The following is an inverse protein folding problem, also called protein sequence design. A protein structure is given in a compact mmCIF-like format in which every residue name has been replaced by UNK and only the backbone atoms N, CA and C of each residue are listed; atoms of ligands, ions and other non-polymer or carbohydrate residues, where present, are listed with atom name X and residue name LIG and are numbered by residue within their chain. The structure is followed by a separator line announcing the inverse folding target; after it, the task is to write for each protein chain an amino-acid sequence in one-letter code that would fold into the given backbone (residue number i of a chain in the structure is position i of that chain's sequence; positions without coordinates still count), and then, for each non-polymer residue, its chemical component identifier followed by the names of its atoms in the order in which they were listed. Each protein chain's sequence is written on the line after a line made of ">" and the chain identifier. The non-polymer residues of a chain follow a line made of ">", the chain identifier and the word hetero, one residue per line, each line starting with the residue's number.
data_IF_645334912175
#
_entry.id   IF_645334912175
#
_cell.length_a   1.000
_cell.length_b   1.000
_cell.length_c   1.000
_cell.angle_alpha   90.00
_cell.angle_beta   90.00
_cell.angle_gamma   90.00
#
_symmetry.space_group_name_H-M   'P 1'
#
loop_
_entity.id
_entity.type
_entity.pdbx_description
1 polymer ?
#
# COMPACT_ATOMS: atom_id res chain seq x y z
N UNK A 1 9.16 16.26 3.35
CA UNK A 1 9.34 14.77 2.25
C UNK A 1 7.96 14.66 1.47
N UNK A 2 6.97 14.32 2.30
CA UNK A 2 5.30 13.83 1.83
C UNK A 2 4.56 14.82 0.70
N UNK A 3 4.75 16.28 0.63
CA UNK A 3 4.22 16.78 -0.41
C UNK A 3 5.19 16.47 -1.33
N UNK A 4 6.86 16.58 -1.32
CA UNK A 4 7.32 16.25 -2.30
C UNK A 4 7.36 15.06 -3.12
N UNK A 5 6.89 14.29 -2.65
CA UNK A 5 6.27 12.58 -3.26
C UNK A 5 4.80 13.48 -4.37
N UNK A 6 3.98 13.42 -3.53
CA UNK A 6 2.45 13.76 -3.48
C UNK A 6 2.49 14.69 -5.17
N UNK A 7 3.37 15.72 -5.46
CA UNK A 7 3.80 16.82 -6.12
C UNK A 7 4.73 15.87 -7.70
N UNK A 8 4.79 14.65 -7.68
CA UNK A 8 5.13 13.99 -8.79
C UNK A 8 3.96 13.14 -9.49
N UNK A 9 4.19 13.59 -10.80
CA UNK A 9 3.18 12.58 -11.62
C UNK A 9 3.29 11.40 -11.96
N UNK A 10 4.40 10.41 -11.23
CA UNK A 10 4.74 9.32 -11.53
C UNK A 10 4.19 8.51 -10.52
N UNK A 11 3.64 9.29 -9.18
CA UNK A 11 2.92 8.61 -8.01
C UNK A 11 1.41 9.10 -8.24
N UNK A 12 1.10 10.14 -9.17
CA UNK A 12 -0.32 10.37 -9.37
C UNK A 12 -1.06 9.23 -10.21
N UNK A 13 0.25 9.12 -11.29
CA UNK A 13 -0.16 8.17 -12.41
C UNK A 13 -0.54 7.02 -11.94
N UNK A 14 0.44 6.17 -10.93
CA UNK A 14 0.54 5.01 -9.89
C UNK A 14 -0.92 4.84 -9.24
N UNK A 15 -1.43 6.16 -8.65
CA UNK A 15 -2.88 6.14 -8.11
C UNK A 15 -3.85 5.62 -9.31
N UNK A 16 -3.90 6.63 -10.48
CA UNK A 16 -4.80 6.64 -11.35
C UNK A 16 -4.76 5.17 -12.09
N UNK A 17 -4.23 4.41 -12.12
CA UNK A 17 -3.80 3.10 -12.92
C UNK A 17 -4.13 2.19 -12.42
N UNK A 18 -4.30 2.15 -10.63
CA UNK A 18 -5.58 1.51 -10.05
C UNK A 18 -6.93 1.82 -10.28
N UNK A 19 -7.21 0.74 -11.63
CA UNK A 19 -8.70 1.17 -11.75
C UNK A 19 -9.83 0.86 -10.99
N UNK A 20 -9.34 -0.22 -10.02
CA UNK A 20 -10.32 -0.46 -9.00
C UNK A 20 -10.86 0.67 -7.95
N UNK A 21 -9.50 0.98 -7.48
CA UNK A 21 -9.45 2.69 -7.07
C UNK A 21 -10.36 3.96 -7.92
N UNK A 22 -9.85 3.53 -9.09
CA UNK A 22 -10.48 5.21 -10.07
C UNK A 22 -11.92 5.11 -10.26
N UNK A 23 -12.21 3.62 -10.08
CA UNK A 23 -13.43 3.07 -11.08
C UNK A 23 -14.56 2.95 -9.99
N UNK A 24 -14.04 2.59 -8.70
CA UNK A 24 -15.28 2.62 -7.90
C UNK A 24 -15.55 4.50 -7.19
N UNK A 25 -14.39 4.79 -7.27
CA UNK A 25 -14.43 6.78 -6.74
C UNK A 25 -15.52 7.05 -8.32
N UNK A 26 -15.14 6.76 -9.56
CA UNK A 26 -16.22 7.36 -10.59
C UNK A 26 -17.90 6.36 -10.29
N UNK A 27 -17.76 5.37 -10.08
CA UNK A 27 -19.24 4.66 -10.19
C UNK A 27 -19.97 5.11 -8.62
N UNK A 28 -19.47 5.66 -8.04
CA UNK A 28 -19.73 6.14 -6.54
C UNK A 28 -20.21 7.38 -6.85
N UNK A 29 -19.65 8.15 -7.14
CA UNK A 29 -19.99 9.81 -7.45
C UNK A 29 -21.01 9.84 -8.90
N UNK A 30 -20.98 9.13 -9.85
CA UNK A 30 -22.16 8.99 -10.98
C UNK A 30 -23.10 8.18 -10.77
N UNK A 31 -22.96 7.43 -10.06
CA UNK A 31 -24.58 6.68 -9.82
C UNK A 31 -25.30 7.32 -8.88
N UNK A 32 -24.91 8.50 -7.75
CA UNK A 32 -25.33 9.15 -7.01
C UNK A 32 -25.18 10.57 -7.21
N UNK A 33 -25.63 10.50 -8.65
CA UNK A 33 -25.36 12.25 -9.36
C UNK A 33 -26.55 12.85 -8.58
N UNK A 34 -27.48 12.40 -7.96
CA UNK A 34 -28.82 13.34 -7.63
C UNK A 34 -28.31 13.51 -6.08
N UNK A 35 -27.24 13.71 -5.42
CA UNK A 35 -26.42 14.40 -4.51
C UNK A 35 -25.19 15.11 -4.63
N UNK A 36 -25.17 15.33 -6.12
CA UNK A 36 -24.17 15.86 -6.66
C UNK A 36 -24.78 16.86 -7.69
N UNK A 37 -25.85 16.93 -8.20
CA UNK A 37 -26.20 17.91 -9.05
C UNK A 37 -26.90 19.25 -8.39
N UNK A 38 -26.09 20.46 -8.94
CA UNK A 38 -26.18 21.93 -8.30
C UNK A 38 -25.65 22.01 -6.69
N UNK A 39 -24.94 20.89 -6.27
CA UNK A 39 -24.65 21.00 -5.20
C UNK A 39 -22.85 21.55 -5.22
N UNK A 40 -22.69 22.28 -3.73
CA UNK A 40 -21.31 22.46 -3.66
C UNK A 40 -20.13 21.38 -3.15
N UNK A 41 -19.07 21.43 -3.42
CA UNK A 41 -18.36 20.21 -3.16
C UNK A 41 -16.95 20.75 -2.79
N UNK A 42 -16.34 20.12 -1.94
CA UNK A 42 -15.14 20.34 -1.44
C UNK A 42 -14.12 18.90 -1.69
N UNK A 43 -12.93 19.17 -2.38
CA UNK A 43 -12.26 17.80 -2.86
C UNK A 43 -11.03 18.05 -1.91
N UNK A 44 -10.45 17.23 -0.91
CA UNK A 44 -9.38 17.17 0.09
C UNK A 44 -8.04 16.67 -0.87
N UNK A 45 -7.15 17.28 -1.01
CA UNK A 45 -6.01 16.55 -1.27
C UNK A 45 -6.00 16.25 -2.68
N UNK A 46 -6.79 17.00 -3.64
CA UNK A 46 -7.03 16.58 -4.69
C UNK A 46 -6.57 16.03 -5.69
N UNK A 47 -5.26 16.30 -5.66
CA UNK A 47 -3.91 15.63 -6.09
C UNK A 47 -3.80 16.24 -7.54
N UNK A 48 -4.47 15.45 -8.79
CA UNK A 48 -4.14 16.04 -9.99
C UNK A 48 -5.59 16.71 -10.60
N UNK A 49 -6.35 16.47 -9.65
CA UNK A 49 -8.21 17.16 -9.51
C UNK A 49 -9.15 15.97 -10.07
N UNK A 50 -8.57 14.63 -10.47
CA UNK A 50 -9.93 13.70 -10.93
C UNK A 50 -11.11 13.65 -10.43
N UNK A 51 -10.83 12.96 -8.84
CA UNK A 51 -12.43 13.57 -8.13
C UNK A 51 -13.20 14.99 -8.24
N UNK A 52 -12.70 16.22 -8.37
CA UNK A 52 -13.12 17.25 -8.84
C UNK A 52 -13.67 17.23 -10.19
N UNK A 53 -12.84 16.60 -11.16
CA UNK A 53 -13.67 16.53 -12.22
C UNK A 53 -15.02 15.54 -12.65
N UNK A 54 -14.58 14.56 -12.14
CA UNK A 54 -15.97 13.27 -11.58
C UNK A 54 -17.24 14.16 -10.76
N UNK A 55 -16.78 15.02 -9.88
CA UNK A 55 -17.98 15.99 -9.41
C UNK A 55 -18.64 16.73 -10.30
N UNK A 56 -17.90 17.31 -11.06
CA UNK A 56 -18.42 18.08 -11.69
C UNK A 56 -19.38 17.90 -13.12
N UNK A 57 -18.90 15.98 -13.97
CA UNK A 57 -19.13 15.18 -14.61
C UNK A 57 -20.40 15.07 -13.73
N UNK A 58 -20.60 14.60 -12.27
CA UNK A 58 -21.94 14.78 -12.21
C UNK A 58 -23.02 15.56 -11.88
N UNK A 59 -22.53 16.83 -12.11
CA UNK A 59 -23.17 18.37 -12.20
C UNK A 59 -23.01 18.90 -11.19
N UNK A 60 -22.13 18.64 -10.00
CA UNK A 60 -22.11 19.66 -9.56
C UNK A 60 -21.87 21.75 -9.61
N UNK A 61 -22.53 22.28 -8.68
CA UNK A 61 -22.49 23.79 -9.00
C UNK A 61 -21.07 24.29 -9.32
N UNK A 62 -20.28 24.05 -8.36
CA UNK A 62 -19.12 24.65 -8.21
C UNK A 62 -18.02 22.96 -7.31
N UNK A 63 -16.99 23.21 -7.88
CA UNK A 63 -15.61 22.45 -6.71
C UNK A 63 -15.10 23.31 -6.35
N UNK A 64 -14.44 22.97 -5.14
CA UNK A 64 -12.96 23.82 -4.43
C UNK A 64 -12.30 22.08 -4.17
N UNK A 65 -11.43 22.44 -5.06
CA UNK A 65 -9.59 21.56 -5.32
C UNK A 65 -8.51 21.72 -4.40
N UNK A 66 -8.66 21.27 -2.90
CA UNK A 66 -7.57 22.04 -2.25
C UNK A 66 -6.78 20.75 -2.33
N UNK A 67 -5.28 21.16 -2.46
CA UNK A 67 -3.76 20.38 -2.52
C UNK A 67 -2.64 21.08 -2.60
N UNK A 68 -2.08 20.50 -1.24
CA UNK A 68 -0.93 21.29 -0.69
C UNK A 68 0.28 21.00 -1.43
N UNK A 69 0.45 20.24 -1.99
CA UNK A 69 1.59 20.12 -3.12
C UNK A 69 1.50 21.40 -4.33
N UNK A 70 2.81 20.90 -5.11
CA UNK A 70 2.97 21.42 -6.56
C UNK A 70 1.86 20.59 -7.61
N UNK A 71 1.50 19.63 -7.27
CA UNK A 71 0.68 19.18 -7.87
C UNK A 71 -0.63 19.85 -8.48
N UNK A 72 -1.08 20.92 -7.26
CA UNK A 72 -2.33 22.43 -7.65
C UNK A 72 -2.18 22.46 -9.15
N UNK A 73 -0.80 22.56 -9.36
CA UNK A 73 -0.28 23.39 -10.83
C UNK A 73 -0.86 22.48 -11.57
N UNK A 74 -0.61 21.13 -11.74
CA UNK A 74 -1.25 20.20 -12.76
C UNK A 74 -2.20 19.94 -12.55
N UNK A 75 -3.10 19.94 -11.64
CA UNK A 75 -4.41 20.07 -11.48
C UNK A 75 -5.33 20.93 -12.05
N UNK A 76 -4.38 22.25 -12.03
CA UNK A 76 -5.10 23.35 -12.99
C UNK A 76 -5.04 23.48 -14.35
N UNK A 77 -4.24 22.64 -14.83
CA UNK A 77 -3.50 22.02 -16.24
C UNK A 77 -4.59 21.17 -16.78
N UNK A 78 -5.08 20.30 -16.46
CA UNK A 78 -5.22 19.03 -16.63
C UNK A 78 -7.05 19.79 -16.50
N UNK A 79 -7.89 20.68 -15.70
CA UNK A 79 -9.08 21.38 -14.96
C UNK A 79 -8.78 22.02 -16.60
N UNK A 80 -7.81 23.14 -16.70
CA UNK A 80 -7.95 23.90 -18.16
C UNK A 80 -7.89 23.37 -19.30
N UNK A 81 -7.74 22.13 -19.34
CA UNK A 81 -8.03 21.15 -20.57
C UNK A 81 -9.31 20.43 -20.83
N UNK A 82 -10.11 20.61 -19.69
CA UNK A 82 -11.36 20.21 -19.69
C UNK A 82 -12.52 21.29 -19.24
N UNK A 83 -12.34 22.34 -20.45
CA UNK A 83 -13.34 23.92 -20.06
C UNK A 83 -14.92 23.75 -19.94
N UNK A 84 -15.36 22.66 -20.62
CA UNK A 84 -16.82 22.54 -20.43
C UNK A 84 -16.91 22.03 -18.76
N UNK A 85 -16.20 21.02 -17.88
CA UNK A 85 -16.35 20.87 -16.83
C UNK A 85 -15.28 21.92 -16.04
N UNK A 86 -14.49 22.23 -16.32
CA UNK A 86 -13.35 23.15 -15.05
C UNK A 86 -13.92 24.42 -14.95
N UNK A 87 -14.67 25.03 -16.15
CA UNK A 87 -15.35 26.11 -15.68
C UNK A 87 -16.13 26.29 -13.73
N UNK A 88 -16.72 25.22 -13.37
CA UNK A 88 -16.87 24.99 -12.27
C UNK A 88 -15.57 24.45 -10.84
N UNK A 89 -14.44 24.32 -11.20
CA UNK A 89 -13.64 24.18 -10.42
C UNK A 89 -12.30 24.91 -10.17
N UNK A 90 -12.33 25.60 -8.93
CA UNK A 90 -11.23 26.51 -8.30
C UNK A 90 -10.09 25.53 -7.91
N UNK A 91 -9.17 25.24 -7.91
CA UNK A 91 -7.76 24.98 -7.09
C UNK A 91 -7.15 26.08 -6.63
N UNK A 92 -7.42 26.06 -4.87
CA UNK A 92 -6.82 26.25 -3.83
C UNK A 92 -5.62 25.50 -3.57
N UNK A 93 -4.50 26.20 -3.76
CA UNK A 93 -3.11 25.84 -3.45
C UNK A 93 -2.94 25.88 -1.97
N UNK A 94 -2.64 24.62 -0.85
CA UNK A 94 -2.66 25.11 0.49
C UNK A 94 -3.31 23.73 1.22
N UNK A 95 -2.69 23.79 2.71
CA UNK A 95 -3.15 22.60 3.64
C UNK A 95 -5.04 22.85 3.73
N UNK A 96 -5.90 21.91 3.76
CA UNK A 96 -6.67 22.15 4.49
C UNK A 96 -7.61 22.66 5.52
N UNK A 97 -6.02 22.74 6.53
CA UNK A 97 -6.01 23.59 7.95
C UNK A 97 -5.87 24.92 7.61
N UNK A 98 -4.90 25.08 6.97
CA UNK A 98 -4.69 26.61 6.37
C UNK A 98 -5.06 27.29 5.61
N UNK A 99 -6.24 26.75 4.25
CA UNK A 99 -6.77 27.72 3.35
C UNK A 99 -8.72 28.15 4.30
N UNK A 100 -8.61 29.40 3.47
CA UNK A 100 -10.40 28.90 3.66
C UNK A 100 -11.38 29.13 2.74
N UNK A 101 -12.42 28.45 2.57
CA UNK A 101 -13.78 29.28 1.95
C UNK A 101 -14.65 29.86 1.41
N UNK A 102 -15.13 30.37 0.57
CA UNK A 102 -16.20 31.43 0.21
C UNK A 102 -17.71 30.75 0.98
N UNK A 103 -18.13 29.29 0.33
CA UNK A 103 -18.89 29.13 0.89
C UNK A 103 -18.61 27.75 1.47
N UNK A 104 -19.74 26.85 2.64
CA UNK A 104 -19.92 25.82 3.19
C UNK A 104 -20.41 24.76 1.83
N UNK A 105 -19.36 23.73 1.79
CA UNK A 105 -20.14 22.65 0.94
C UNK A 105 -20.84 21.39 1.28
N UNK A 106 -21.81 20.98 0.20
CA UNK A 106 -22.72 19.95 0.66
C UNK A 106 -22.34 18.66 0.63
N UNK A 107 -20.89 18.42 -0.22
CA UNK A 107 -20.32 17.74 -0.21
C UNK A 107 -19.05 17.61 0.32
N UNK A 108 -18.47 16.74 0.89
CA UNK A 108 -16.75 16.72 0.95
C UNK A 108 -16.37 15.05 0.61
N UNK A 109 -15.40 14.90 -0.72
CA UNK A 109 -15.20 13.78 -1.22
C UNK A 109 -13.24 14.33 -1.24
N UNK A 110 -12.82 12.97 -1.28
CA UNK A 110 -11.11 12.81 -0.68
C UNK A 110 -10.72 11.54 -0.78
N UNK A 111 -9.79 11.11 -1.50
CA UNK A 111 -9.01 9.71 -1.32
C UNK A 111 -7.88 9.95 -0.14
N UNK A 112 -8.19 9.61 1.20
CA UNK A 112 -7.29 9.97 2.49
C UNK A 112 -7.21 8.68 3.26
N UNK A 113 -6.85 7.65 2.14
CA UNK A 113 -6.74 6.13 2.64
C UNK A 113 -5.37 5.46 2.65
N UNK A 114 -4.88 5.51 3.47
CA UNK A 114 -3.19 4.90 3.32
C UNK A 114 -3.54 2.92 3.44
N UNK A 115 -2.16 2.71 3.80
CA UNK A 115 -2.11 1.58 4.72
C UNK A 115 -2.35 1.32 5.59
N UNK A 116 -3.37 0.28 5.72
CA UNK A 116 -4.61 0.00 6.99
C UNK A 116 -5.34 1.12 7.00
N UNK A 117 -5.95 1.48 6.08
CA UNK A 117 -6.63 2.39 5.94
C UNK A 117 -6.01 3.74 6.50
N UNK A 118 -5.48 3.50 7.84
CA UNK A 118 -4.91 5.03 8.59
C UNK A 118 -3.05 5.26 8.58
N UNK A 119 -2.62 4.88 7.80
CA UNK A 119 -1.34 5.25 7.71
C UNK A 119 -0.89 6.33 6.63
N UNK A 120 -0.07 7.80 7.17
CA UNK A 120 0.60 8.94 6.47
C UNK A 120 -0.73 10.12 7.05
N UNK A 121 -1.69 9.33 7.81
CA UNK A 121 -2.77 10.07 8.80
C UNK A 121 -3.36 10.92 8.13
N UNK A 122 -3.53 11.29 6.49
CA UNK A 122 -4.86 11.89 5.72
C UNK A 122 -5.83 11.86 6.37
N UNK A 123 -6.54 11.08 7.16
CA UNK A 123 -7.55 10.77 7.91
C UNK A 123 -8.10 12.42 8.91
N UNK A 124 -6.80 12.52 9.46
CA UNK A 124 -7.52 13.65 10.20
C UNK A 124 -7.16 14.80 9.55
N UNK A 125 -6.86 14.82 8.47
CA UNK A 125 -7.10 16.20 7.37
C UNK A 125 -8.32 16.13 6.87
N UNK A 126 -9.06 14.75 6.52
CA UNK A 126 -10.27 14.91 5.96
C UNK A 126 -11.17 14.88 7.25
N UNK A 127 -10.65 14.80 8.52
CA UNK A 127 -12.13 15.23 9.65
C UNK A 127 -12.24 16.48 10.00
N UNK A 128 -11.07 17.45 10.12
CA UNK A 128 -10.78 18.92 10.13
C UNK A 128 -11.62 19.26 8.98
N UNK A 129 -11.44 18.60 7.30
CA UNK A 129 -12.16 19.44 6.33
C UNK A 129 -13.65 18.84 6.71
N UNK A 130 -13.84 18.29 7.03
CA UNK A 130 -15.57 18.05 7.64
C UNK A 130 -16.52 19.11 8.55
N UNK A 131 -15.43 19.19 9.81
CA UNK A 131 -15.82 20.41 10.58
C UNK A 131 -15.48 21.63 10.15
N UNK A 132 -14.50 21.90 9.59
CA UNK A 132 -14.51 23.30 8.71
C UNK A 132 -15.11 23.45 7.85
N UNK A 133 -15.30 22.55 6.88
CA UNK A 133 -16.18 22.91 5.53
C UNK A 133 -17.31 21.93 5.01
N UNK A 134 -17.58 21.14 5.96
CA UNK A 134 -18.98 20.58 5.48
C UNK A 134 -20.49 21.39 6.31
N UNK A 135 -21.45 21.05 5.46
CA UNK A 135 -22.51 21.71 6.07
C UNK A 135 -23.42 20.89 7.30
N UNK A 136 -23.95 21.29 8.09
CA UNK A 136 -24.76 20.02 8.82
C UNK A 136 -25.31 19.36 7.79
N UNK A 137 -25.46 17.85 7.57
CA UNK A 137 -25.82 16.80 7.01
C UNK A 137 -25.70 17.11 5.63
N UNK A 138 -24.36 17.58 5.27
CA UNK A 138 -23.58 17.16 4.21
C UNK A 138 -23.06 15.60 4.34
N UNK A 139 -22.84 15.25 2.94
CA UNK A 139 -22.00 13.82 2.92
C UNK A 139 -20.34 13.80 3.08
N UNK A 140 -19.62 12.79 3.22
CA UNK A 140 -18.54 12.60 3.33
C UNK A 140 -18.52 11.35 2.11
N UNK A 141 -17.48 11.26 1.60
CA UNK A 141 -17.39 10.34 0.04
C UNK A 141 -15.77 10.12 -0.10
N UNK A 142 -15.40 8.89 1.04
CA UNK A 142 -16.08 8.04 1.50
C UNK A 142 -16.72 8.48 2.95
N UNK A 143 -17.39 7.73 3.17
CA UNK A 143 -18.88 7.86 4.57
C UNK A 143 -18.05 7.07 5.66
N UNK A 144 -17.96 6.02 5.93
CA UNK A 144 -17.42 5.15 6.87
C UNK A 144 -16.58 4.17 6.12
N UNK A 145 -15.08 4.04 6.85
CA UNK A 145 -13.94 3.11 6.69
C UNK A 145 -14.20 1.87 7.54
N UNK A 146 -13.88 0.59 7.10
CA UNK A 146 -13.44 -0.34 7.95
C UNK A 146 -12.21 -0.93 7.59
N UNK A 147 -11.77 -1.34 9.14
CA UNK A 147 -10.00 -1.93 9.05
C UNK A 147 -10.56 -3.35 9.20
N UNK A 148 -10.28 -4.29 8.38
CA UNK A 148 -10.54 -5.94 8.63
C UNK A 148 -8.98 -6.32 8.82
N UNK A 149 -9.77 -7.56 10.23
CA UNK A 149 -8.47 -8.45 10.59
C UNK A 149 -9.09 -9.99 10.71
N UNK A 150 -7.82 -11.02 10.31
CA UNK A 150 -7.87 -12.20 10.09
C UNK A 150 -6.86 -12.83 10.98
N UNK A 151 -6.71 -13.98 11.84
CA UNK A 151 -5.33 -14.83 11.62
C UNK A 151 -4.75 -15.34 10.94
N UNK A 152 -3.90 -15.49 10.59
CA UNK A 152 -3.62 -16.29 9.06
C UNK A 152 -2.77 -17.37 9.88
N UNK A 153 -2.06 -18.50 8.95
CA UNK A 153 -0.99 -19.28 8.56
C UNK A 153 0.05 -19.48 7.43
N UNK A 154 1.11 -19.05 7.32
CA UNK A 154 2.08 -18.96 6.38
C UNK A 154 3.67 -18.96 6.99
N UNK A 155 3.56 -20.43 6.32
CA UNK A 155 4.90 -20.74 6.63
C UNK A 155 6.00 -20.27 6.22
N UNK A 156 5.74 -19.85 4.63
CA UNK A 156 6.97 -20.00 4.09
C UNK A 156 6.89 -17.82 4.16
N UNK A 157 6.65 -16.91 4.50
CA UNK A 157 6.74 -16.00 4.97
C UNK A 157 7.49 -15.95 6.39
N UNK A 158 6.99 -17.09 7.25
CA UNK A 158 7.42 -16.52 8.77
C UNK A 158 9.26 -17.17 8.15
N UNK A 159 9.33 -18.10 7.75
CA UNK A 159 11.01 -18.68 7.03
C UNK A 159 11.46 -17.68 6.20
N UNK A 160 10.79 -16.89 5.97
CA UNK A 160 11.71 -15.69 4.45
C UNK A 160 12.10 -14.34 5.69
N UNK A 161 11.68 -14.38 6.31
CA UNK A 161 11.56 -13.18 7.64
C UNK A 161 12.78 -13.60 8.29
N UNK A 162 12.64 -14.95 8.85
CA UNK A 162 13.38 -15.58 10.16
C UNK A 162 15.16 -15.58 9.16
N UNK A 163 14.96 -15.92 8.11
CA UNK A 163 16.00 -16.57 6.81
C UNK A 163 16.90 -14.86 6.76
N UNK A 164 16.38 -13.98 6.19
CA UNK A 164 17.17 -12.55 6.92
C UNK A 164 18.14 -12.60 7.94
N UNK A 165 17.46 -12.76 8.87
CA UNK A 165 18.49 -12.90 9.83
C UNK A 165 19.60 -13.52 9.80
N UNK A 166 19.23 -14.94 9.49
CA UNK A 166 20.84 -15.83 9.15
C UNK A 166 22.14 -15.41 8.84
N UNK A 167 21.78 -14.23 7.78
CA UNK A 167 23.45 -13.73 7.72
C UNK A 167 24.31 -13.30 8.67
N UNK A 168 23.81 -12.64 9.55
CA UNK A 168 24.02 -12.18 11.33
C UNK A 168 24.94 -13.42 12.11
N UNK A 169 24.80 -14.69 11.20
CA UNK A 169 24.89 -15.84 12.02
C UNK A 169 26.58 -15.94 11.68
N UNK A 170 27.52 -15.10 10.32
CA UNK A 170 28.66 -15.75 10.22
C UNK A 170 29.48 -14.89 11.67
N UNK A 171 30.06 -16.08 12.19
CA UNK A 171 31.24 -16.29 12.71
C UNK A 171 32.62 -15.68 12.23
N UNK A 172 32.98 -15.50 10.89
CA UNK A 172 33.49 -14.62 10.20
C UNK A 172 33.73 -14.38 8.77
N UNK A 173 32.89 -13.00 8.99
CA UNK A 173 32.57 -12.15 7.58
C UNK A 173 34.09 -11.54 7.46
N UNK A 174 34.73 -11.64 6.83
CA UNK A 174 36.54 -10.87 6.51
C UNK A 174 37.44 -10.68 7.89
N UNK A 175 36.89 -12.02 8.80
CA UNK A 175 38.07 -11.64 10.18
C UNK A 175 36.97 -11.31 11.22
N UNK A 176 35.74 -11.13 11.20
CA UNK A 176 34.57 -9.99 11.78
C UNK A 176 33.48 -11.48 12.33
N UNK A 177 33.58 -11.16 13.73
CA UNK A 177 32.17 -12.22 14.05
C UNK A 177 30.52 -11.09 14.39
N UNK A 178 29.84 -11.44 13.28
CA UNK A 178 28.29 -10.63 13.19
C UNK A 178 27.75 -11.21 14.03
N UNK A 179 27.64 -12.65 14.82
CA UNK A 179 26.47 -13.10 15.88
C UNK A 179 26.30 -12.59 16.79
N UNK A 180 26.51 -11.20 17.35
CA UNK A 180 26.37 -10.02 18.70
C UNK A 180 25.21 -9.68 17.91
N UNK A 181 25.42 -9.37 17.17
CA UNK A 181 23.77 -8.44 16.37
C UNK A 181 22.75 -9.09 15.57
N UNK A 182 22.96 -10.47 15.62
CA UNK A 182 21.93 -11.32 15.32
C UNK A 182 20.44 -11.51 15.73
N UNK A 183 20.57 -11.26 17.06
CA UNK A 183 19.19 -10.68 17.90
C UNK A 183 18.53 -9.85 17.52
N UNK A 184 19.16 -8.48 17.51
CA UNK A 184 18.91 -7.65 17.21
C UNK A 184 18.31 -7.36 15.66
N UNK A 185 19.05 -8.05 15.09
CA UNK A 185 18.54 -8.13 13.70
C UNK A 185 17.87 -9.19 13.37
N UNK A 186 17.00 -10.14 14.19
CA UNK A 186 15.86 -10.90 14.64
C UNK A 186 14.80 -9.61 14.42
N UNK A 187 14.84 -9.54 15.68
CA UNK A 187 13.70 -8.56 16.17
C UNK A 187 13.58 -7.46 15.20
N UNK A 188 14.53 -6.94 14.49
CA UNK A 188 14.13 -5.70 13.41
C UNK A 188 13.17 -6.15 12.06
N UNK A 189 13.60 -7.42 11.50
CA UNK A 189 12.76 -7.88 10.47
C UNK A 189 11.45 -8.34 10.79
N UNK A 190 11.17 -9.10 12.20
CA UNK A 190 10.31 -8.79 12.88
C UNK A 190 9.40 -7.90 13.12
N UNK A 191 9.38 -6.72 13.49
CA UNK A 191 9.20 -5.36 14.06
C UNK A 191 8.90 -4.88 12.46
N UNK A 192 9.20 -5.03 11.16
CA UNK A 192 8.26 -4.32 10.17
C UNK A 192 7.05 -5.34 9.40
N UNK A 193 6.26 -4.85 9.32
CA UNK A 193 5.20 -4.99 8.70
C UNK A 193 4.91 -5.81 7.25
N UNK A 194 4.58 -6.28 7.53
CA UNK A 194 4.18 -6.52 5.51
C UNK A 194 3.47 -6.45 4.59
N UNK A 195 3.88 -5.84 3.33
CA UNK A 195 3.14 -5.45 2.05
C UNK A 195 2.74 -6.39 1.11
N UNK A 196 1.57 -6.96 1.14
CA UNK A 196 1.85 -7.86 -0.30
C UNK A 196 0.08 -8.63 -0.78
N UNK A 197 -0.25 -8.62 -1.55
CA UNK A 197 -1.01 -9.79 -2.19
C UNK A 197 -0.78 -11.19 -1.70
N UNK A 198 -2.06 -11.94 -0.82
CA UNK A 198 -2.10 -13.35 -0.28
C UNK A 198 -3.18 -13.66 -0.18
N UNK A 199 -2.88 -15.32 -1.04
CA UNK A 199 -4.38 -16.38 -0.82
C UNK A 199 -5.21 -15.99 0.50
N UNK A 200 -6.42 -15.89 0.16
CA UNK A 200 -7.37 -16.03 1.39
C UNK A 200 -7.50 -17.39 2.18
N UNK A 201 -7.05 -18.53 1.70
CA UNK A 201 -7.09 -19.90 2.20
C UNK A 201 -5.75 -20.04 3.25
N UNK A 202 -5.17 -18.93 3.03
CA UNK A 202 -4.02 -18.68 4.39
C UNK A 202 -4.97 -18.12 6.02
N UNK A 203 -5.96 -18.02 5.38
CA UNK A 203 -6.76 -17.18 7.14
C UNK A 203 -7.74 -18.70 7.34
N UNK A 204 -7.39 -18.31 9.20
CA UNK A 204 -7.52 -19.40 9.90
C UNK A 204 -8.80 -19.39 10.42
N UNK A 205 -9.23 -18.07 10.25
CA UNK A 205 -10.40 -17.70 11.01
C UNK A 205 -10.99 -17.17 10.15
N UNK A 206 -12.73 -16.85 10.56
CA UNK A 206 -13.30 -15.69 9.79
C UNK A 206 -13.03 -14.22 10.16
N UNK A 207 -12.74 -12.99 9.49
CA UNK A 207 -12.57 -12.13 9.44
C UNK A 207 -13.55 -10.85 10.73
N UNK A 208 -13.09 -10.56 11.83
CA UNK A 208 -13.72 -9.38 12.51
C UNK A 208 -13.54 -8.20 11.77
N UNK A 209 -14.09 -6.67 11.95
CA UNK A 209 -13.85 -5.53 11.64
C UNK A 209 -13.73 -4.24 12.59
N UNK A 210 -12.81 -4.04 12.59
CA UNK A 210 -13.36 -1.90 13.53
C UNK A 210 -13.66 -1.25 12.49
N UNK A 211 -14.78 -0.15 13.63
CA UNK A 211 -15.37 0.57 12.32
C UNK A 211 -14.79 2.16 12.16
N UNK A 212 -14.56 2.82 11.53
CA UNK A 212 -14.31 4.30 11.64
C UNK A 212 -15.35 5.34 10.66
N UNK A 213 -16.74 5.66 11.70
CA UNK A 213 -17.53 6.59 11.50
C UNK A 213 -17.08 7.78 10.93
N UNK A 214 -16.62 8.21 10.05
CA UNK A 214 -16.24 9.90 9.33
C UNK A 214 -17.14 10.83 9.10
N UNK A 215 -18.23 10.44 9.87
CA UNK A 215 -19.26 11.27 9.62
C UNK A 215 -19.49 11.78 11.55
N UNK A 216 -18.56 11.23 12.16
CA UNK A 216 -18.95 11.01 13.88
C UNK A 216 -17.17 11.39 14.60
N UNK A 217 -16.85 10.75 14.10
CA UNK A 217 -15.05 10.52 14.66
C UNK A 217 -14.24 12.17 15.08
N UNK A 218 -13.96 11.83 15.87
CA UNK A 218 -12.96 13.05 16.09
C UNK A 218 -11.56 13.11 15.69
N UNK A 219 -11.14 14.08 15.59
CA UNK A 219 -9.69 14.47 15.06
C UNK A 219 -8.29 13.08 16.17
N UNK A 220 -9.29 13.53 17.39
CA UNK A 220 -7.89 13.07 18.91
C UNK A 220 -8.29 11.48 18.47
N UNK A 221 -9.55 11.21 17.99
CA UNK A 221 -10.01 9.48 18.24
C UNK A 221 -8.87 8.68 17.41
N UNK A 222 -7.89 9.51 15.90
CA UNK A 222 -7.82 9.02 15.42
C UNK A 222 -5.74 8.35 16.36
N UNK A 223 -5.62 9.60 17.22
CA UNK A 223 -4.12 9.41 17.75
C UNK A 223 -3.89 7.99 18.45
N UNK A 224 -5.06 7.28 18.67
CA UNK A 224 -4.84 6.12 19.42
C UNK A 224 -6.24 5.29 19.64
N UNK A 225 -5.41 4.11 18.55
CA UNK A 225 -6.62 3.37 17.95
C UNK A 225 -6.82 2.16 18.75
N UNK A 226 -7.30 1.66 19.71
CA UNK A 226 -7.57 0.69 20.41
C UNK A 226 -8.27 -0.47 19.73
N UNK A 227 -8.15 -1.99 19.65
CA UNK A 227 -8.75 -3.11 19.10
C UNK A 227 -8.74 -4.46 19.54
N UNK A 228 -9.86 -4.47 20.56
CA UNK A 228 -9.61 -5.78 21.22
C UNK A 228 -10.18 -7.07 20.35
N UNK A 229 -9.21 -7.81 20.10
CA UNK A 229 -9.48 -9.18 19.25
C UNK A 229 -9.94 -10.59 20.09
N UNK A 230 -10.78 -11.18 18.76
CA UNK A 230 -11.65 -11.94 19.26
C UNK A 230 -11.76 -12.68 17.73
N UNK A 231 -11.25 -14.08 17.69
CA UNK A 231 -11.45 -15.12 16.59
C UNK A 231 -12.20 -16.56 17.03
N UNK A 232 -12.36 -17.52 16.19
CA UNK A 232 -12.77 -18.79 15.98
C UNK A 232 -11.79 -19.73 15.48
N UNK A 233 -10.54 -20.30 15.61
CA UNK A 233 -9.98 -20.95 14.59
C UNK A 233 -10.94 -21.95 14.10
N UNK A 234 -10.82 -22.09 12.79
CA UNK A 234 -11.67 -23.12 11.84
C UNK A 234 -10.91 -24.15 11.25
N UNK A 235 -9.56 -24.30 11.75
CA UNK A 235 -8.80 -25.34 11.05
C UNK A 235 -8.18 -25.59 12.24
N UNK A 236 -6.99 -26.60 12.22
CA UNK A 236 -5.80 -26.85 13.41
C UNK A 236 -4.89 -26.09 12.59
N UNK A 237 -4.11 -25.39 13.00
CA UNK A 237 -2.83 -24.85 12.11
C UNK A 237 -1.85 -23.93 13.40
N UNK A 238 -0.74 -23.63 12.97
CA UNK A 238 0.44 -22.92 13.73
C UNK A 238 0.23 -21.36 13.01
N UNK A 239 -0.79 -20.50 14.08
CA UNK A 239 -0.71 -18.94 13.95
C UNK A 239 0.27 -18.19 13.90
N UNK A 240 0.75 -17.84 12.48
CA UNK A 240 1.47 -16.51 12.33
C UNK A 240 1.32 -15.09 12.08
N UNK A 241 0.40 -14.60 12.57
CA UNK A 241 0.10 -13.15 12.33
C UNK A 241 -1.42 -13.13 12.25
N UNK A 242 -1.45 -11.90 12.34
CA UNK A 242 -2.71 -10.69 12.24
C UNK A 242 -2.77 -10.60 10.47
N UNK A 243 -3.32 -10.86 9.52
CA UNK A 243 -3.33 -10.43 8.31
C UNK A 243 -4.62 -9.18 8.67
N UNK A 244 -4.10 -7.77 7.74
CA UNK A 244 -5.22 -7.00 8.31
C UNK A 244 -5.51 -5.97 6.34
N UNK A 245 -6.79 -5.64 6.22
CA UNK A 245 -7.12 -5.01 5.17
C UNK A 245 -8.22 -3.92 5.34
N UNK A 246 -8.74 -3.43 4.45
CA UNK A 246 -9.50 -2.05 4.60
C UNK A 246 -10.79 -2.01 3.51
N UNK A 247 -12.28 -1.89 3.91
CA UNK A 247 -13.27 -1.42 3.15
C UNK A 247 -13.69 -0.21 3.40
N UNK A 248 -14.05 0.66 2.09
CA UNK A 248 -14.69 2.30 2.61
C UNK A 248 -15.81 2.31 2.13
N UNK A 249 -16.89 3.23 2.39
CA UNK A 249 -18.40 2.57 1.96
C UNK A 249 -18.63 4.26 1.02
N UNK A 250 -19.04 4.06 0.15
CA UNK A 250 -19.54 5.74 -0.03
C UNK A 250 -21.09 5.57 0.15
N UNK A 251 -22.13 6.33 0.88
CA UNK A 251 -23.21 5.97 1.49
C UNK A 251 -23.83 7.12 1.04
N UNK A 252 -23.67 6.57 -0.83
CA UNK A 252 -24.52 7.77 -2.03
C UNK A 252 -26.26 7.40 -1.45
N UNK A 253 -27.26 8.47 -2.09
CA UNK A 253 -29.03 8.43 -1.66
C UNK A 253 -29.53 7.46 -3.15
N UNK A 254 -28.86 7.09 -3.71
CA UNK A 254 -29.10 6.38 -4.86
C UNK A 254 -28.31 5.22 -4.97
N UNK A 255 -27.45 4.59 -4.73
CA UNK A 255 -26.27 3.65 -4.49
C UNK A 255 -25.32 3.65 -3.26
N UNK A 256 -25.01 2.79 -2.76
CA UNK A 256 -24.09 2.25 -1.80
C UNK A 256 -22.84 1.80 -2.08
N UNK A 257 -21.83 1.85 -2.42
CA UNK A 257 -20.69 1.44 -3.07
C UNK A 257 -19.35 1.29 -1.91
N UNK A 258 -18.66 0.25 -2.21
CA UNK A 258 -18.03 -0.37 -1.68
C UNK A 258 -16.69 -0.49 -2.13
N UNK A 259 -15.63 0.51 -2.03
CA UNK A 259 -13.99 0.28 -2.29
C UNK A 259 -13.38 -1.26 -1.58
N UNK A 260 -12.98 -2.18 -1.45
CA UNK A 260 -12.76 -3.19 -0.59
C UNK A 260 -10.85 -3.42 -1.62
N UNK A 261 -10.43 -3.84 -0.42
CA UNK A 261 -8.74 -4.35 -0.19
C UNK A 261 -8.44 -5.82 -0.43
N UNK A 262 -10.09 -6.32 0.44
CA UNK A 262 -10.06 -7.86 0.72
C UNK A 262 -8.99 -8.50 0.08
N UNK A 263 -8.35 -10.00 0.82
CA UNK A 263 -7.93 -10.83 -0.12
C UNK A 263 -8.28 -11.37 -0.83
N UNK A 264 -8.20 -12.19 -1.80
CA UNK A 264 -8.91 -12.83 -2.94
C UNK A 264 -10.16 -11.47 -4.20
N UNK A 265 -10.08 -10.06 -3.48
CA UNK A 265 -10.47 -9.41 -4.43
C UNK A 265 -9.48 -8.95 -5.41
N UNK A 266 -9.97 -8.31 -6.30
CA UNK A 266 -9.03 -8.00 -8.02
C UNK A 266 -8.14 -6.99 -6.99
N UNK A 267 -6.85 -7.42 -6.65
CA UNK A 267 -5.97 -6.38 -6.14
C UNK A 267 -5.72 -4.89 -6.72
N UNK A 268 -6.17 -4.04 -5.28
CA UNK A 268 -5.41 -2.33 -5.52
C UNK A 268 -4.05 -2.14 -5.03
N UNK A 269 -3.48 -1.19 -4.99
CA UNK A 269 -1.85 -0.46 -5.14
C UNK A 269 -1.63 -0.48 -3.51
N UNK A 270 -2.79 -0.58 -2.48
CA UNK A 270 -2.58 -0.66 -1.19
C UNK A 270 -2.22 -2.51 -1.16
N UNK A 271 -2.91 -3.60 -1.53
CA UNK A 271 -2.16 -4.62 -1.30
C UNK A 271 -2.95 -4.98 0.51
N UNK A 272 -2.72 -6.12 1.34
CA UNK A 272 -2.94 -6.15 2.28
C UNK A 272 -2.13 -5.79 2.81
N UNK A 273 -1.62 -5.70 4.61
CA UNK A 273 -0.90 -5.82 5.53
C UNK A 273 -0.78 -7.28 6.30
N UNK A 274 0.55 -7.70 6.95
CA UNK A 274 0.53 -8.72 7.42
C UNK A 274 1.26 -8.51 8.61
N UNK A 275 0.92 -8.77 9.68
CA UNK A 275 1.82 -8.45 10.81
C UNK A 275 2.36 -9.77 11.95
N UNK A 276 3.22 -10.46 11.55
CA UNK A 276 3.90 -11.40 11.83
C UNK A 276 4.70 -11.77 13.06
N UNK A 277 4.67 -12.90 14.11
CA UNK A 277 4.89 -12.68 15.06
C UNK A 277 6.15 -13.37 15.05
N UNK A 278 6.99 -13.48 15.87
CA UNK A 278 8.45 -13.96 16.17
C UNK A 278 8.10 -15.23 16.69
N UNK A 279 7.25 -15.29 17.38
CA UNK A 279 6.92 -16.44 17.95
C UNK A 279 5.51 -17.30 17.90
N UNK A 280 4.91 -18.07 16.71
CA UNK A 280 4.02 -18.35 16.17
C UNK A 280 3.39 -19.46 17.10
N UNK A 281 2.14 -19.41 17.26
CA UNK A 281 0.98 -19.73 18.19
C UNK A 281 0.39 -20.92 17.58
N UNK A 282 0.58 -22.39 18.26
CA UNK A 282 -0.48 -23.99 17.61
C UNK A 282 -2.10 -23.42 18.66
N UNK A 283 -2.38 -23.49 17.22
CA UNK A 283 -4.13 -23.36 17.32
C UNK A 283 -5.28 -24.86 16.48
N UNK A 284 -6.22 -25.00 17.19
CA UNK A 284 -6.90 -26.37 17.20
C UNK A 284 -8.23 -25.95 16.54
N UNK A 285 -9.09 -26.22 15.72
CA UNK A 285 -10.02 -26.28 15.30
C UNK A 285 -11.18 -25.98 16.30
N UNK A 286 -12.07 -24.71 16.30
CA UNK A 286 -12.84 -24.40 17.10
C UNK A 286 -12.42 -23.56 18.75
N UNK A 287 -11.26 -23.76 18.81
CA UNK A 287 -10.63 -22.67 19.75
C UNK A 287 -10.48 -21.25 19.71
N UNK A 288 -10.85 -20.47 20.47
CA UNK A 288 -10.67 -19.27 20.78
C UNK A 288 -9.00 -18.59 20.74
N UNK A 289 -9.40 -17.62 19.56
CA UNK A 289 -8.15 -16.68 19.90
C UNK A 289 -8.19 -15.04 20.66
N UNK A 290 -7.88 -15.14 21.18
CA UNK A 290 -7.84 -13.09 22.06
C UNK A 290 -6.96 -12.59 21.67
N UNK A 291 -7.04 -11.11 21.79
CA UNK A 291 -5.84 -10.46 21.40
C UNK A 291 -6.24 -9.04 21.77
N UNK A 292 -5.61 -7.84 21.07
CA UNK A 292 -5.54 -6.23 21.03
C UNK A 292 -4.57 -6.14 20.24
N UNK A 293 -4.94 -5.00 19.21
CA UNK A 293 -4.38 -4.60 18.36
C UNK A 293 -4.83 -3.01 18.86
N UNK A 294 -3.47 -2.27 19.02
CA UNK A 294 -3.26 -0.85 19.19
C UNK A 294 -2.36 0.02 18.77
N UNK A 295 -3.28 0.96 18.05
CA UNK A 295 -2.43 2.11 17.04
C UNK A 295 -2.02 2.91 17.26
N UNK A 296 -0.99 3.45 17.80
CA UNK A 296 -0.42 4.35 18.50
C UNK A 296 -0.09 5.64 17.25
N UNK A 297 -0.58 6.51 16.54
CA UNK A 297 -0.11 8.14 16.16
C UNK A 297 1.25 8.80 16.68
N UNK A 298 2.31 8.96 15.67
CA UNK A 298 3.35 9.54 15.87
C UNK A 298 3.97 10.37 14.85
N UNK A 299 4.81 11.41 14.85
CA UNK A 299 5.27 12.99 13.80
C UNK A 299 5.71 11.97 12.68
N UNK A 300 5.98 11.17 12.97
CA UNK A 300 6.62 10.38 11.04
C UNK A 300 5.66 10.66 10.26
N UNK A 301 4.11 11.40 10.56
CA UNK A 301 3.21 10.76 9.73
C UNK A 301 2.86 9.13 9.68
N UNK A 302 2.55 8.23 10.91
CA UNK A 302 2.38 7.28 10.60
C UNK A 302 1.94 6.19 12.20
N UNK A 303 1.61 5.43 12.37
CA UNK A 303 1.57 4.45 13.54
C UNK A 303 2.20 3.56 14.04
N UNK A 304 2.73 3.12 15.62
CA UNK A 304 3.23 2.40 15.57
C UNK A 304 2.39 1.18 16.51
N UNK A 305 2.28 -0.04 15.75
CA UNK A 305 1.44 -1.00 16.35
C UNK A 305 1.88 -1.96 17.11
N UNK A 306 0.74 -1.86 18.36
CA UNK A 306 1.41 -3.33 19.35
C UNK A 306 0.02 -4.04 19.04
N UNK A 307 0.55 -5.44 18.74
CA UNK A 307 -0.13 -6.83 18.74
C UNK A 307 -0.06 -7.58 19.83
N UNK A 308 -1.09 -8.31 20.12
CA UNK A 308 -0.73 -9.17 21.13
C UNK A 308 -1.69 -10.38 20.82
N UNK A 309 -1.60 -11.39 20.54
CA UNK A 309 -2.30 -12.63 20.09
C UNK A 309 -2.48 -13.65 21.67
N UNK A 310 -3.61 -14.68 21.34
CA UNK A 310 -3.40 -15.20 22.62
C UNK A 310 -4.33 -16.73 23.15
N UNK A 311 -3.99 -17.08 22.80
CA UNK A 311 -4.75 -18.94 22.99
C UNK A 311 -4.44 -19.79 23.54
N UNK A 312 -5.09 -20.64 24.46
CA UNK A 312 -4.83 -21.85 24.94
C UNK A 312 -4.19 -23.04 24.72
N UNK A 313 -3.17 -23.79 25.50
CA UNK A 313 -2.44 -24.78 24.98
C UNK A 313 -3.70 -26.23 25.14
N UNK A 314 -3.46 -26.93 23.91
CA UNK A 314 -4.18 -28.26 23.97
C UNK A 314 -3.59 -29.19 23.62
N UNK A 315 -3.63 -30.57 24.84
CA UNK A 315 -2.63 -31.20 24.57
C UNK A 315 -2.71 -32.37 25.78
N UNK A 316 -2.38 -33.84 25.80
CA UNK A 316 -2.36 -34.72 26.85
C UNK A 316 -1.22 -33.92 27.90
N UNK A 317 -1.41 -34.57 28.92
CA UNK A 317 -1.00 -33.58 30.30
C UNK A 317 -1.35 -31.95 30.37
N UNK A 318 -1.83 -31.42 29.76
CA UNK A 318 -2.44 -30.04 29.79
C UNK A 318 -3.73 -30.10 30.89
N UNK A 319 -3.66 -29.98 32.27
CA UNK A 319 -5.24 -30.38 33.13
C UNK A 319 -5.53 -29.20 32.67
N UNK A 320 -6.87 -29.33 31.67
CA UNK A 320 -7.89 -28.37 31.56
C UNK A 320 -7.88 -26.82 31.50
N UNK A 321 -6.46 -26.88 30.18
CA UNK A 321 -6.29 -25.66 28.90
C UNK A 321 -5.69 -24.74 30.25
N UNK A 322 -5.11 -24.81 31.14
CA UNK A 322 -4.51 -23.50 31.88
C UNK A 322 -2.81 -22.83 31.40
N UNK A 323 -2.19 -23.55 30.52
CA UNK A 323 -1.30 -22.62 29.53
C UNK A 323 -1.93 -21.83 28.42
N UNK A 324 -1.25 -20.48 28.05
CA UNK A 324 -2.33 -19.54 27.60
C UNK A 324 -0.59 -19.03 27.01
N UNK A 325 -0.85 -19.63 25.65
CA UNK A 325 0.17 -19.31 24.86
C UNK A 325 0.05 -18.01 24.05
N UNK A 326 0.68 -16.96 24.11
CA UNK A 326 1.23 -15.66 24.44
C UNK A 326 2.30 -14.93 23.36
N UNK A 327 1.77 -14.48 22.24
CA UNK A 327 2.82 -13.82 21.49
C UNK A 327 2.48 -12.38 21.13
N UNK A 328 3.34 -11.36 21.09
CA UNK A 328 3.40 -9.93 20.34
C UNK A 328 4.38 -9.44 19.84
N UNK A 329 4.25 -8.49 19.17
CA UNK A 329 4.85 -7.52 18.46
C UNK A 329 4.62 -6.21 18.01
N UNK A 330 6.16 -5.39 18.26
CA UNK A 330 5.61 -4.13 18.02
C UNK A 330 6.05 -4.03 16.50
N UNK A 331 5.20 -3.00 15.81
CA UNK A 331 5.84 -2.95 14.39
C UNK A 331 5.82 -1.43 13.97
N UNK A 332 5.89 -0.75 13.38
CA UNK A 332 6.28 0.27 12.80
C UNK A 332 5.69 0.35 11.06
N UNK A 333 4.54 1.11 10.59
CA UNK A 333 3.99 1.68 10.33
C UNK A 333 4.55 2.23 8.73
N UNK A 334 5.63 3.01 9.10
CA UNK A 334 6.38 3.81 8.57
C UNK A 334 7.14 3.14 7.32
N UNK A 335 7.82 1.94 7.81
CA UNK A 335 8.47 1.40 6.46
C UNK A 335 8.53 -0.23 6.43
N UNK A 336 7.08 -0.37 6.17
CA UNK A 336 6.47 -1.83 5.51
C UNK A 336 7.60 -2.56 4.70
N UNK A 337 7.63 -3.70 4.94
CA UNK A 337 8.27 -4.26 3.98
C UNK A 337 7.61 -4.73 2.95
N UNK A 338 7.48 -3.88 1.21
CA UNK A 338 6.71 -4.14 0.39
C UNK A 338 7.36 -5.77 -0.08
N UNK A 339 6.64 -6.88 -0.35
CA UNK A 339 6.97 -7.73 -0.77
C UNK A 339 6.37 -8.70 -1.93
N UNK A 340 7.02 -7.74 -2.89
CA UNK A 340 6.76 -8.23 -4.29
C UNK A 340 6.90 -9.79 -4.50
N UNK A 341 5.65 -10.22 -4.57
CA UNK A 341 5.57 -11.84 -5.44
C UNK A 341 6.20 -11.88 -6.22
N UNK A 342 7.40 -12.80 -6.29
CA UNK A 342 7.97 -12.94 -8.04
C UNK A 342 6.62 -14.08 -8.60
N UNK A 343 6.21 -13.83 -9.94
CA UNK A 343 5.50 -14.80 -10.50
C UNK A 343 6.22 -16.27 -10.20
N UNK A 344 5.41 -17.41 -9.88
CA UNK A 344 5.79 -18.36 -9.58
C UNK A 344 5.95 -19.01 -11.18
N UNK A 345 7.58 -19.45 -11.28
CA UNK A 345 7.50 -19.99 -12.66
C UNK A 345 6.94 -21.63 -12.58
N UNK A 346 5.56 -21.99 -12.94
CA UNK A 346 5.17 -23.04 -13.59
C UNK A 346 6.52 -23.61 -14.27
N UNK A 347 7.20 -24.97 -13.67
CA UNK A 347 7.56 -25.88 -14.55
C UNK A 347 7.09 -26.49 -15.67
N UNK A 348 6.79 -25.60 -17.18
CA UNK A 348 6.57 -26.29 -18.13
C UNK A 348 6.98 -27.73 -18.38
N UNK A 349 5.94 -29.17 -17.99
CA UNK A 349 6.87 -30.21 -17.93
C UNK A 349 7.10 -30.48 -19.51
N UNK A 350 8.28 -30.72 -19.99
CA UNK A 350 8.72 -30.88 -21.16
C UNK A 350 8.56 -32.50 -21.22
N UNK A 351 7.49 -32.82 -22.06
CA UNK A 351 7.65 -34.66 -22.46
C UNK A 351 9.02 -34.67 -23.36
N UNK A 352 9.84 -34.95 -22.56
CA UNK A 352 10.82 -36.00 -22.89
C UNK A 352 10.94 -37.65 -23.17
N UNK A 353 10.38 -38.21 -23.82
CA UNK A 353 10.53 -39.50 -24.17
C UNK A 353 11.98 -40.06 -24.72
N UNK A 354 12.31 -41.10 -23.80
CA UNK A 354 13.95 -41.13 -23.93
C UNK A 354 14.23 -42.57 -25.32
N UNK A 355 15.09 -41.65 -25.65
CA UNK A 355 15.79 -42.76 -26.95
C UNK A 355 17.23 -43.37 -26.72
N UNK A 356 17.46 -44.79 -27.03
CA UNK A 356 18.16 -45.49 -26.78
C UNK A 356 19.64 -44.98 -26.61
N UNK A 357 20.77 -45.18 -26.00
CA UNK A 357 22.32 -45.26 -26.28
C UNK A 357 22.66 -46.43 -27.27
N UNK A 358 23.73 -46.03 -28.35
CA UNK A 358 24.45 -46.50 -29.29
C UNK A 358 26.01 -46.23 -29.08
N UNK A 359 26.69 -47.19 -28.31
CA UNK A 359 28.00 -47.16 -28.78
C UNK A 359 28.58 -47.26 -30.41
N UNK A 360 29.51 -47.15 -30.74
CA UNK A 360 30.75 -46.86 -30.60
C UNK A 360 31.56 -45.80 -32.30
N UNK A 361 32.76 -45.57 -32.18
CA UNK A 361 34.17 -46.39 -31.52
C UNK A 361 34.79 -45.03 -32.17
N UNK A 362 36.55 -45.13 -31.48
CA UNK A 362 37.71 -44.29 -31.66
C UNK A 362 38.35 -44.16 -33.00
N UNK A 363 38.51 -43.00 -33.53
CA UNK A 363 40.08 -43.65 -34.35
C UNK A 363 40.98 -41.72 -34.21
N UNK A 364 41.86 -41.82 -33.65
CA UNK A 364 43.40 -40.90 -33.98
C UNK A 364 43.08 -39.45 -35.05
N UNK A 365 43.78 -38.81 -35.17
CA UNK A 365 45.09 -38.46 -34.25
C UNK A 365 46.01 -37.40 -34.71
N UNK A 366 46.72 -36.43 -33.80
CA UNK A 366 47.56 -35.06 -34.38
C UNK A 366 46.86 -33.97 -35.16
N UNK A 367 47.66 -32.45 -34.99
CA UNK A 367 48.41 -32.06 -34.23
C UNK A 367 48.87 -30.33 -34.72
N UNK A 368 49.42 -29.60 -34.24
CA UNK A 368 50.46 -28.69 -34.58
C UNK A 368 49.53 -27.31 -34.89
N UNK A 369 50.19 -26.18 -35.03
CA UNK A 369 51.25 -25.25 -34.86
C UNK A 369 50.83 -24.07 -34.91
N UNK A 370 51.76 -22.81 -34.38
CA UNK A 370 52.06 -21.69 -34.57
C UNK A 370 50.87 -20.70 -35.11
N UNK A 371 50.92 -19.01 -34.75
CA UNK A 371 51.94 -18.54 -34.15
C UNK A 371 51.43 -16.85 -33.78
N UNK A 372 52.00 -16.00 -33.55
CA UNK A 372 51.89 -14.76 -32.91
C UNK A 372 52.10 -13.34 -33.46
N UNK A 373 52.63 -12.10 -33.25
CA UNK A 373 52.73 -11.14 -33.93
C UNK A 373 51.41 -9.92 -34.86
N UNK A 374 51.09 -8.92 -33.45
CA UNK A 374 51.66 -8.03 -33.42
C UNK A 374 51.72 -6.82 -34.60
N UNK A 375 51.62 -5.70 -34.64
CA UNK A 375 51.97 -4.45 -33.72
C UNK A 375 51.06 -3.08 -34.22
N UNK A 376 50.74 -2.12 -33.47
CA UNK A 376 50.37 -0.67 -33.36
C UNK A 376 51.16 -0.16 -34.39
N UNK A 377 50.09 0.88 -35.35
CA UNK A 377 50.38 2.05 -35.47
C UNK A 377 49.65 3.04 -35.75
N UNK A 378 49.62 4.69 -35.54
CA UNK A 378 48.54 5.82 -35.17
C UNK A 378 48.30 6.39 -36.74
N UNK A 379 47.59 7.58 -36.53
CA UNK A 379 46.69 7.69 -37.72
C UNK A 379 47.00 9.23 -38.09
N UNK A 380 46.29 9.69 -39.51
CA UNK A 380 47.00 11.23 -40.37
C UNK A 380 45.57 11.73 -40.70
N UNK A 381 45.82 13.21 -40.88
CA UNK A 381 44.67 13.90 -41.14
C UNK A 381 44.87 14.74 -42.32
N UNK A 382 43.50 15.43 -42.60
CA UNK A 382 43.70 16.71 -43.62
C UNK A 382 42.79 16.18 -44.91
N UNK A 383 41.99 17.23 -45.73
CA UNK A 383 41.59 18.53 -45.45
C UNK A 383 40.62 18.97 -46.84
N UNK A 384 39.62 20.44 -46.81
CA UNK A 384 39.47 20.97 -46.15
C UNK A 384 37.74 21.25 -46.48
N UNK A 385 37.15 22.67 -46.15
CA UNK A 385 37.05 24.45 -46.38
C UNK A 385 35.85 24.57 -45.09
N UNK A 386 35.90 25.94 -44.36
CA UNK A 386 36.37 27.33 -44.90
C UNK A 386 35.27 27.74 -45.73
N UNK A 387 34.48 29.19 -45.89
CA UNK A 387 34.56 29.82 -44.70
C UNK A 387 33.94 30.95 -44.62
N UNK A 388 33.14 31.08 -43.21
CA UNK A 388 32.38 32.51 -42.93
C UNK A 388 31.86 33.55 -43.69
N UNK A 389 30.03 34.24 -43.17
CA UNK A 389 30.73 35.01 -41.62
C UNK A 389 29.56 35.73 -41.32
N UNK A 390 28.99 35.67 -40.23
CA UNK A 390 28.84 36.68 -38.79
C UNK A 390 27.33 37.71 -39.33
N UNK A 391 27.47 38.04 -37.82
CA UNK A 391 25.72 38.80 -38.01
C UNK A 391 26.01 40.25 -37.88
N UNK A 392 25.07 41.03 -38.12
CA UNK A 392 24.65 42.50 -37.33
C UNK A 392 22.76 42.76 -36.75
N UNK A 393 22.68 43.59 -35.97
CA UNK A 393 21.41 44.13 -35.65
C UNK A 393 21.01 45.10 -36.41
N UNK A 394 19.64 45.52 -35.37
CA UNK A 394 19.15 46.69 -35.52
C UNK A 394 18.36 47.65 -37.27
N UNK A 395 17.08 47.18 -37.10
CA UNK A 395 16.19 48.70 -37.56
C UNK A 395 14.65 48.06 -36.80
#
# INVERSE_FOLDING_TARGET
>A
MYFHYYGQLLHQQNMLQDYVRTGTYYAAVLENRADFVGRVVIDVGAGSGILSLFAAQAGAKHVYAVEASEMAEYARKLIAGNPILGQRITVIKGKVEDVELPEKADILISEPMGTLLVNERMLESYVIARDRFLTPNGKMFPTVGRIHMAPFSDEYLFVEIANKALFWRQQNYYGVDLTPLHGTAFQGYFSQPVVDAFDPRLLIAAPMFHVLDFTKIKEEELYEIDIPLKFTATVGARLHGLACWFDVLFNGSTARRWLTTAPGSPTTHWYQLRCVLSQPIYVMAGQEITGRMHLIAHTAQSYTIYLKLSAKTWGPGAEQGGILQTSSCKLDLKEPYYRMSQPQAYPLAQDQQPQPLLQTQDIHIQSQELDEVEMMQQPSTKSCAQIDSLMQNAS
#
